data_IF_180227690180
#
_entry.id   IF_180227690180
#
_cell.length_a   1.000
_cell.length_b   1.000
_cell.length_c   1.000
_cell.angle_alpha   90.00
_cell.angle_beta   90.00
_cell.angle_gamma   90.00
#
_symmetry.space_group_name_H-M   'P 1'
#
loop_
_entity.id
_entity.type
_entity.pdbx_description
1 polymer ?
#
# COMPACT_ATOMS: atom_id res chain seq x y z
N UNK A 1 -6.98 -31.48 -14.12
CA UNK A 1 -6.28 -29.81 -14.35
C UNK A 1 -7.29 -29.24 -14.10
N UNK A 2 -7.69 -28.71 -12.86
CA UNK A 2 -8.64 -27.87 -12.26
C UNK A 2 -7.99 -27.07 -11.02
N UNK A 3 -7.15 -26.96 -10.24
CA UNK A 3 -5.51 -26.38 -9.27
C UNK A 3 -4.93 -25.43 -9.52
N UNK A 4 -4.69 -25.10 -11.02
CA UNK A 4 -3.91 -24.26 -11.17
C UNK A 4 -4.38 -23.11 -11.57
N UNK A 5 -5.74 -23.19 -12.01
CA UNK A 5 -6.80 -22.02 -12.06
C UNK A 5 -7.39 -21.12 -10.94
N UNK A 6 -7.26 -21.95 -9.88
CA UNK A 6 -8.02 -21.11 -9.05
C UNK A 6 -6.57 -20.56 -7.56
N UNK A 7 -5.42 -20.80 -7.65
CA UNK A 7 -4.21 -19.80 -7.42
C UNK A 7 -4.12 -18.37 -8.37
N UNK A 8 -4.13 -18.42 -9.49
CA UNK A 8 -3.57 -17.12 -10.17
C UNK A 8 -5.30 -16.10 -10.26
N UNK A 9 -6.21 -16.33 -10.19
CA UNK A 9 -7.32 -16.17 -9.52
C UNK A 9 -7.47 -15.28 -8.09
N UNK A 10 -6.72 -15.87 -7.76
CA UNK A 10 -7.03 -15.47 -6.05
C UNK A 10 -5.53 -14.32 -5.89
N UNK A 11 -4.46 -14.56 -7.10
CA UNK A 11 -3.21 -13.23 -6.99
C UNK A 11 -3.94 -11.96 -7.75
N UNK A 12 -4.42 -12.01 -8.93
CA UNK A 12 -5.15 -11.05 -9.63
C UNK A 12 -6.19 -10.17 -8.85
N UNK A 13 -7.21 -10.36 -8.22
CA UNK A 13 -7.98 -10.07 -7.14
C UNK A 13 -7.11 -9.63 -6.26
N UNK A 14 -5.97 -9.66 -5.86
CA UNK A 14 -5.36 -9.07 -4.91
C UNK A 14 -4.43 -8.05 -5.19
N UNK A 15 -4.06 -8.16 -6.09
CA UNK A 15 -3.36 -6.78 -6.54
C UNK A 15 -4.40 -5.31 -7.02
N UNK A 16 -5.64 -5.82 -7.37
CA UNK A 16 -6.36 -4.96 -7.48
C UNK A 16 -7.08 -4.66 -6.51
N UNK A 17 -7.06 -5.06 -5.33
CA UNK A 17 -7.58 -4.94 -4.24
C UNK A 17 -6.66 -3.60 -3.55
N UNK A 18 -5.45 -3.98 -3.62
CA UNK A 18 -4.08 -2.76 -3.23
C UNK A 18 -4.23 -1.66 -3.91
N UNK A 19 -4.43 -1.87 -5.46
CA UNK A 19 -4.70 -0.39 -6.15
C UNK A 19 -6.05 0.34 -6.01
N UNK A 20 -6.93 -0.26 -5.82
CA UNK A 20 -8.32 0.37 -5.22
C UNK A 20 -7.61 1.16 -4.00
N UNK A 21 -6.73 0.74 -2.77
CA UNK A 21 -6.20 1.33 -1.37
C UNK A 21 -5.70 2.59 -2.52
N UNK A 22 -4.28 2.21 -3.64
CA UNK A 22 -3.52 3.64 -3.82
C UNK A 22 -4.45 4.50 -4.58
N UNK A 23 -4.76 3.77 -4.93
CA UNK A 23 -6.61 5.15 -6.22
C UNK A 23 -6.59 6.03 -5.01
N UNK A 24 -7.31 5.54 -3.87
CA UNK A 24 -8.33 6.28 -2.71
C UNK A 24 -7.13 6.88 -2.02
N UNK A 25 -5.47 6.73 -1.92
CA UNK A 25 -4.76 7.57 -1.29
C UNK A 25 -4.13 8.26 -2.66
N UNK A 26 -4.06 8.53 -3.44
CA UNK A 26 -4.40 9.55 -4.64
C UNK A 26 -5.11 10.25 -4.76
N UNK A 27 -6.25 10.21 -4.81
CA UNK A 27 -7.47 11.13 -4.45
C UNK A 27 -7.64 12.00 -3.22
N UNK A 28 -6.62 11.28 -2.00
CA UNK A 28 -6.43 12.51 -0.95
C UNK A 28 -5.46 13.47 -1.38
N UNK A 29 -4.29 12.97 -2.18
CA UNK A 29 -3.07 13.90 -2.54
C UNK A 29 -3.34 14.72 -3.40
N UNK A 30 -4.34 14.48 -4.42
CA UNK A 30 -4.87 15.19 -5.32
C UNK A 30 -5.82 17.08 -5.14
N UNK A 31 -5.11 17.96 -5.21
CA UNK A 31 -5.39 18.91 -5.15
C UNK A 31 -6.49 19.72 -5.88
N UNK A 32 -6.50 18.75 -6.53
CA UNK A 32 -7.84 19.25 -7.86
C UNK A 32 -9.01 18.39 -7.21
N UNK A 33 -8.99 17.61 -6.60
CA UNK A 33 -10.17 17.18 -6.13
C UNK A 33 -10.99 18.04 -5.12
N UNK A 34 -11.98 18.75 -5.87
CA UNK A 34 -12.94 19.30 -5.60
C UNK A 34 -14.15 18.76 -4.62
N UNK A 35 -14.66 17.46 -4.21
CA UNK A 35 -15.68 16.43 -3.98
C UNK A 35 -15.30 15.98 -2.50
N UNK A 36 -13.59 15.84 -2.58
CA UNK A 36 -13.47 15.34 -1.12
C UNK A 36 -13.37 16.05 -0.05
N UNK A 37 -14.31 15.70 0.80
CA UNK A 37 -14.51 16.75 2.10
C UNK A 37 -13.34 17.16 2.98
N UNK A 38 -12.10 16.35 2.84
CA UNK A 38 -11.25 16.47 3.61
C UNK A 38 -9.88 17.37 2.86
N UNK A 39 -9.10 18.17 3.15
CA UNK A 39 -7.98 19.52 2.70
C UNK A 39 -7.17 17.97 2.18
N UNK A 40 -6.39 18.56 0.80
CA UNK A 40 -5.25 18.36 0.18
C UNK A 40 -4.43 18.18 0.45
N UNK A 41 -3.68 16.75 0.99
CA UNK A 41 -2.06 16.82 1.66
C UNK A 41 -1.16 16.61 0.84
N UNK A 42 0.33 16.80 1.29
CA UNK A 42 1.45 16.14 0.32
C UNK A 42 1.23 14.73 0.80
N UNK A 43 1.83 14.26 -0.47
CA UNK A 43 2.09 12.78 -0.72
C UNK A 43 2.46 12.19 0.41
N UNK A 44 3.36 12.61 1.33
CA UNK A 44 3.89 12.00 2.69
C UNK A 44 2.73 12.01 3.85
N UNK A 45 2.17 13.11 3.84
CA UNK A 45 0.27 12.91 4.72
C UNK A 45 -0.06 11.43 4.65
N UNK A 46 -0.31 11.57 3.43
CA UNK A 46 -1.22 10.52 2.53
C UNK A 46 -0.67 8.88 3.19
N UNK A 47 0.67 8.82 2.90
CA UNK A 47 1.67 7.83 3.41
C UNK A 47 1.18 7.22 4.83
N UNK A 48 1.50 8.39 5.52
CA UNK A 48 1.48 8.00 6.80
C UNK A 48 0.04 7.86 7.56
N UNK A 49 -0.79 8.25 6.71
CA UNK A 49 -2.34 8.07 7.14
C UNK A 49 -2.76 6.63 6.65
N UNK A 50 -2.22 6.67 5.50
CA UNK A 50 -2.21 4.76 4.99
C UNK A 50 -1.61 3.61 5.59
N UNK A 51 -0.01 4.04 6.09
CA UNK A 51 0.54 3.02 7.18
C UNK A 51 -0.63 2.74 8.70
N UNK A 52 -1.34 4.19 8.89
CA UNK A 52 -1.94 4.02 10.08
C UNK A 52 -3.37 3.45 10.08
N UNK A 53 -3.97 3.54 9.20
CA UNK A 53 -5.00 3.08 8.62
C UNK A 53 -4.88 1.18 8.37
N UNK A 54 -3.74 1.03 7.92
CA UNK A 54 -3.18 -0.65 7.81
C UNK A 54 -2.84 -1.02 9.64
N UNK A 55 -2.23 -0.34 10.06
CA UNK A 55 -2.33 -0.84 11.43
C UNK A 55 -3.37 -1.02 12.29
N UNK A 56 -4.18 -0.01 12.49
CA UNK A 56 -5.94 0.13 12.71
C UNK A 56 -6.78 -1.60 12.20
N UNK A 57 -6.48 -2.03 11.07
CA UNK A 57 -7.67 -3.08 10.42
C UNK A 57 -7.03 -4.15 10.99
N UNK A 58 -5.02 -4.15 10.48
CA UNK A 58 -4.37 -5.39 11.01
C UNK A 58 -4.48 -5.71 12.48
N UNK A 59 -4.76 -4.96 13.38
CA UNK A 59 -5.20 -5.13 14.82
C UNK A 59 -6.33 -5.70 14.95
N UNK A 60 -7.41 -5.06 14.46
CA UNK A 60 -8.80 -5.09 14.49
C UNK A 60 -9.06 -6.89 13.77
N UNK A 61 -8.79 -6.99 12.87
CA UNK A 61 -8.16 -8.32 11.86
C UNK A 61 -7.87 -9.46 12.92
N UNK A 62 -6.94 -9.28 13.48
CA UNK A 62 -6.04 -10.00 14.75
C UNK A 62 -6.88 -10.06 15.55
N UNK A 63 -7.64 -9.35 16.52
CA UNK A 63 -8.27 -9.24 17.47
C UNK A 63 -9.76 -9.97 17.27
N UNK A 64 -10.16 -10.38 15.84
CA UNK A 64 -11.29 -11.10 15.28
C UNK A 64 -11.15 -12.59 15.92
N UNK A 65 -10.06 -13.13 15.76
CA UNK A 65 -9.51 -14.34 16.08
C UNK A 65 -9.28 -14.92 17.97
N UNK A 66 -9.86 -14.09 18.52
CA UNK A 66 -9.73 -14.37 20.03
C UNK A 66 -10.66 -14.01 20.73
N UNK A 67 -10.74 -14.91 21.75
CA UNK A 67 -12.19 -15.16 22.47
C UNK A 67 -12.41 -13.90 23.75
N UNK A 68 -11.04 -13.74 24.21
CA UNK A 68 -10.64 -12.97 25.48
C UNK A 68 -9.89 -11.94 25.16
N UNK A 69 -9.70 -10.56 25.81
CA UNK A 69 -8.77 -9.47 25.80
C UNK A 69 -7.35 -10.33 26.44
N UNK A 70 -7.46 -10.86 27.66
CA UNK A 70 -6.41 -11.70 28.12
C UNK A 70 -5.39 -12.12 27.07
N UNK A 71 -5.87 -13.37 26.07
CA UNK A 71 -5.32 -13.99 25.25
C UNK A 71 -4.96 -13.19 24.12
N UNK A 72 -5.73 -12.49 23.72
CA UNK A 72 -4.99 -11.64 22.81
C UNK A 72 -4.07 -10.57 22.96
N UNK A 73 -3.84 -10.17 24.65
CA UNK A 73 -2.87 -9.78 24.80
C UNK A 73 -1.85 -10.13 25.04
N UNK A 74 -2.12 -11.56 25.47
CA UNK A 74 -0.62 -12.72 25.46
C UNK A 74 -0.01 -12.85 24.12
N UNK A 75 -0.69 -12.68 23.04
CA UNK A 75 -0.09 -12.94 21.92
C UNK A 75 0.52 -11.55 21.28
N UNK A 76 0.40 -10.35 21.80
CA UNK A 76 0.63 -9.27 21.36
C UNK A 76 1.89 -9.03 20.48
N UNK A 77 3.05 -9.93 20.91
CA UNK A 77 4.10 -9.57 20.51
C UNK A 77 4.22 -11.03 19.24
N UNK A 78 3.44 -12.24 19.25
CA UNK A 78 3.39 -12.48 18.16
C UNK A 78 2.36 -11.83 16.97
N UNK A 79 1.28 -11.24 17.34
CA UNK A 79 1.05 -10.33 15.97
C UNK A 79 1.67 -8.87 15.70
N UNK A 80 2.43 -8.70 16.69
CA UNK A 80 3.21 -7.55 15.61
C UNK A 80 4.65 -8.38 14.76
N UNK A 81 5.66 -9.07 15.10
CA UNK A 81 6.05 -9.67 14.64
C UNK A 81 5.56 -10.56 13.24
N UNK A 82 4.76 -10.64 13.33
CA UNK A 82 4.05 -11.16 12.09
C UNK A 82 3.77 -10.12 11.09
N UNK A 83 2.79 -9.34 11.28
CA UNK A 83 2.76 -8.13 10.38
C UNK A 83 4.11 -6.94 9.77
N UNK A 84 5.30 -7.02 11.42
CA UNK A 84 6.27 -6.55 10.66
C UNK A 84 6.78 -6.95 9.70
N UNK A 85 7.24 -8.53 10.06
CA UNK A 85 7.71 -9.07 8.74
C UNK A 85 6.98 -9.55 7.56
N UNK A 86 5.57 -9.33 7.55
CA UNK A 86 5.16 -9.77 6.29
C UNK A 86 4.86 -8.33 5.69
N UNK A 87 5.20 -6.88 6.54
CA UNK A 87 5.37 -5.62 5.59
C UNK A 87 6.34 -5.15 4.82
N UNK A 88 7.62 -5.64 5.96
CA UNK A 88 9.17 -5.87 5.40
C UNK A 88 9.24 -6.74 4.09
N UNK A 89 8.62 -7.72 3.91
CA UNK A 89 8.75 -8.52 2.71
C UNK A 89 8.20 -7.87 1.49
N UNK A 90 6.74 -7.61 2.12
CA UNK A 90 6.49 -6.66 0.63
C UNK A 90 7.60 -5.38 0.05
N UNK A 91 8.06 -4.73 1.39
CA UNK A 91 8.83 -3.63 1.13
C UNK A 91 10.05 -3.80 0.39
N UNK A 92 10.59 -4.88 0.64
CA UNK A 92 11.72 -5.31 0.10
C UNK A 92 11.34 -5.68 -1.21
N UNK A 93 10.72 -6.46 -1.86
CA UNK A 93 10.41 -6.99 -3.06
C UNK A 93 10.00 -5.75 -3.84
N UNK A 94 9.36 -4.62 -3.48
CA UNK A 94 9.21 -3.56 -4.00
C UNK A 94 10.25 -2.42 -4.46
N UNK A 95 11.42 -2.75 -3.50
CA UNK A 95 12.66 -1.89 -3.53
C UNK A 95 13.62 -2.33 -4.23
N UNK A 96 13.61 -3.55 -4.29
CA UNK A 96 13.94 -4.43 -5.59
C UNK A 96 13.83 -4.01 -7.14
N UNK A 97 12.32 -4.25 -6.75
CA UNK A 97 11.99 -3.96 -8.48
C UNK A 97 12.39 -2.65 -9.10
N UNK A 98 11.45 -1.18 -7.72
CA UNK A 98 12.42 0.09 -8.21
C UNK A 98 13.91 0.17 -8.61
N UNK A 99 14.73 -0.61 -7.76
CA UNK A 99 16.49 -0.49 -8.18
C UNK A 99 16.46 -1.32 -9.37
N UNK A 100 15.79 -2.35 -9.86
CA UNK A 100 15.84 -3.11 -10.97
C UNK A 100 15.56 -1.55 -12.17
N UNK A 101 14.22 -1.27 -12.28
CA UNK A 101 13.78 -0.73 -13.61
C UNK A 101 14.10 1.27 -13.30
N UNK A 102 14.82 1.99 -12.16
CA UNK A 102 15.11 3.34 -11.79
C UNK A 102 14.71 4.03 -12.74
N UNK A 103 16.05 3.51 -13.79
CA UNK A 103 16.48 4.01 -15.06
C UNK A 103 15.10 4.37 -16.15
N UNK A 104 14.44 3.25 -16.03
CA UNK A 104 13.18 3.58 -16.50
C UNK A 104 11.66 3.65 -16.11
N UNK A 105 11.85 4.06 -14.98
CA UNK A 105 10.80 4.93 -14.27
C UNK A 105 11.09 6.37 -14.02
N UNK A 106 12.51 6.41 -14.13
CA UNK A 106 13.31 7.97 -13.80
C UNK A 106 14.04 8.28 -14.74
N UNK A 107 14.25 8.25 -16.00
CA UNK A 107 14.94 8.16 -17.26
C UNK A 107 15.25 9.73 -17.42
N UNK A 108 16.75 9.63 -16.91
CA UNK A 108 17.47 11.54 -17.18
C UNK A 108 17.08 11.97 -18.57
N UNK A 109 16.50 12.73 -18.31
CA UNK A 109 15.98 14.11 -19.28
C UNK A 109 17.01 14.82 -19.39
N UNK A 110 17.84 15.33 -20.29
CA UNK A 110 18.05 16.00 -20.35
C UNK A 110 17.83 17.48 -21.29
N UNK A 111 17.39 18.33 -20.23
CA UNK A 111 17.35 20.04 -20.13
C UNK A 111 15.50 20.10 -19.81
N UNK A 112 15.12 20.66 -18.41
CA UNK A 112 14.24 21.93 -18.50
C UNK A 112 13.06 21.90 -18.61
N UNK A 113 12.26 20.74 -18.89
CA UNK A 113 10.78 20.40 -18.99
C UNK A 113 10.73 19.38 -18.03
N UNK A 114 10.91 19.20 -17.05
CA UNK A 114 10.06 17.94 -16.51
C UNK A 114 9.17 19.46 -15.51
N UNK A 115 7.88 19.21 -16.05
CA UNK A 115 6.94 19.84 -14.98
C UNK A 115 6.88 17.82 -14.08
N UNK A 116 6.58 17.91 -13.13
CA UNK A 116 5.92 16.76 -12.44
C UNK A 116 4.34 16.51 -13.41
N UNK A 117 4.72 15.69 -14.38
CA UNK A 117 3.66 15.30 -14.60
C UNK A 117 2.93 14.28 -14.03
N UNK A 118 1.74 14.87 -13.77
CA UNK A 118 0.89 13.92 -12.74
C UNK A 118 0.54 13.29 -13.47
N UNK A 119 0.79 12.58 -14.58
CA UNK A 119 0.07 11.62 -15.46
C UNK A 119 1.85 10.34 -15.59
N UNK A 120 2.91 10.59 -14.86
CA UNK A 120 3.94 9.43 -14.87
C UNK A 120 3.68 8.87 -13.53
N UNK A 121 2.15 8.29 -13.56
CA UNK A 121 2.29 7.07 -12.59
C UNK A 121 1.60 7.51 -11.46
N UNK A 122 0.50 8.19 -11.20
CA UNK A 122 -0.38 7.82 -9.87
C UNK A 122 -0.47 6.35 -9.26
N UNK A 123 0.55 5.91 -8.94
CA UNK A 123 1.06 4.76 -7.83
C UNK A 123 0.43 3.11 -8.64
N UNK A 124 0.22 3.31 -10.11
CA UNK A 124 -0.27 1.69 -10.54
C UNK A 124 0.89 1.55 -11.68
#
# INVERSE_FOLDING_TARGET
MSQDNDELVSDEQFYERADEFIHLANEFADSENLDSPLTPVVPGQVSASFMYANARYSVWLSACSYKSAEDFKKDKQVIHDYYLEQFKLMLEDNLEEYHENFETYFPQSDEDDIKPDNEVKRFV
#
